data_IF_152356486555
#
_entry.id   IF_152356486555
#
_cell.length_a   1.000
_cell.length_b   1.000
_cell.length_c   1.000
_cell.angle_alpha   90.00
_cell.angle_beta   90.00
_cell.angle_gamma   90.00
#
_symmetry.space_group_name_H-M   'P 1'
#
loop_
_entity.id
_entity.type
_entity.pdbx_description
1 polymer ?
#
# COMPACT_ATOMS: atom_id res chain seq x y z
N UNK A 1 -16.84 -11.42 -0.41
CA UNK A 1 -15.76 -10.81 0.56
C UNK A 1 -15.84 -9.35 -0.32
N UNK A 2 -15.92 -8.59 0.77
CA UNK A 2 -16.19 -6.91 0.72
C UNK A 2 -15.19 -6.45 -0.51
N UNK A 3 -13.73 -6.94 -0.49
CA UNK A 3 -12.79 -6.71 -1.23
C UNK A 3 -13.10 -7.41 -3.01
N UNK A 4 -13.83 -7.96 -2.99
CA UNK A 4 -14.43 -9.29 -4.54
C UNK A 4 -15.07 -7.61 -5.29
N UNK A 5 -15.75 -7.38 -4.37
CA UNK A 5 -17.29 -6.75 -5.03
C UNK A 5 -16.16 -4.75 -4.92
N UNK A 6 -15.31 -4.19 -4.40
CA UNK A 6 -14.82 -3.34 -4.83
C UNK A 6 -13.29 -3.17 -5.73
N UNK A 7 -12.95 -4.69 -6.11
CA UNK A 7 -11.76 -4.57 -6.95
C UNK A 7 -11.66 -4.15 -7.83
N UNK A 8 -12.47 -3.92 -8.37
CA UNK A 8 -12.75 -2.14 -9.99
C UNK A 8 -12.56 -1.14 -9.41
N UNK A 9 -13.05 -1.07 -8.38
CA UNK A 9 -12.87 0.72 -7.96
C UNK A 9 -11.50 0.98 -7.67
N UNK A 10 -10.86 2.05 -8.61
CA UNK A 10 -9.45 3.04 -8.11
C UNK A 10 -10.70 4.26 -7.55
N UNK A 11 -9.67 4.50 -6.25
CA UNK A 11 -10.22 6.06 -5.83
C UNK A 11 -8.67 7.10 -5.94
N UNK A 12 -9.20 8.57 -6.03
CA UNK A 12 -8.45 9.26 -6.27
C UNK A 12 -8.11 9.84 -4.89
N UNK A 13 -6.59 9.95 -4.82
CA UNK A 13 -6.52 10.69 -3.34
C UNK A 13 -4.93 11.78 -3.49
N UNK A 14 -4.82 12.33 -2.13
CA UNK A 14 -3.35 12.83 -1.62
C UNK A 14 -3.14 11.55 -0.64
N UNK A 15 -2.36 10.80 -0.54
CA UNK A 15 -1.43 10.14 0.96
C UNK A 15 -0.21 10.72 1.44
N UNK A 16 -0.21 11.72 2.51
CA UNK A 16 1.05 11.61 3.33
C UNK A 16 1.86 10.79 4.10
N UNK A 17 2.76 10.63 3.74
CA UNK A 17 3.61 9.76 4.25
C UNK A 17 4.11 10.71 5.45
N UNK A 18 4.20 10.63 7.02
CA UNK A 18 4.91 11.15 7.67
C UNK A 18 6.27 10.10 8.70
N UNK A 19 7.79 10.74 8.44
CA UNK A 19 8.58 10.04 9.29
C UNK A 19 7.66 9.63 11.16
N UNK A 20 8.77 8.98 11.33
CA UNK A 20 8.40 8.82 12.81
C UNK A 20 9.90 9.90 13.28
N UNK A 21 8.96 10.25 14.73
CA UNK A 21 9.82 11.47 15.44
C UNK A 21 11.50 11.42 15.49
N UNK A 22 12.11 10.50 15.19
CA UNK A 22 13.60 10.06 15.05
C UNK A 22 14.44 9.38 14.27
N UNK A 23 13.38 9.25 13.14
CA UNK A 23 13.32 8.44 11.85
C UNK A 23 12.88 9.25 10.66
N UNK A 24 12.99 8.16 9.34
CA UNK A 24 12.77 8.14 7.96
C UNK A 24 11.63 7.98 7.79
N UNK A 25 10.60 8.29 6.92
CA UNK A 25 9.92 6.92 6.02
C UNK A 25 11.21 5.92 5.27
N UNK A 26 10.42 4.87 5.32
CA UNK A 26 11.23 3.51 4.79
C UNK A 26 10.19 3.24 3.74
N UNK A 27 10.65 2.75 2.76
CA UNK A 27 10.25 2.04 1.50
C UNK A 27 11.08 0.43 1.33
N UNK A 28 9.86 -0.66 1.36
CA UNK A 28 10.91 -1.64 1.50
C UNK A 28 11.25 -2.30 -0.15
N UNK A 29 12.14 -2.52 -0.03
CA UNK A 29 12.80 -3.27 -1.27
C UNK A 29 12.72 -4.50 -1.42
N UNK A 30 11.93 -5.13 -2.19
CA UNK A 30 12.10 -6.56 -1.81
C UNK A 30 13.32 -7.27 -2.98
N UNK A 31 14.07 -6.92 -3.67
CA UNK A 31 14.87 -7.43 -4.70
C UNK A 31 15.91 -7.36 -2.89
N UNK A 32 16.56 -6.36 -2.59
CA UNK A 32 17.38 -6.01 -1.25
C UNK A 32 16.90 -6.83 0.02
N UNK A 33 16.18 -7.15 -0.05
CA UNK A 33 14.98 -7.94 1.21
C UNK A 33 15.17 -7.17 2.29
N UNK A 34 14.93 -5.78 2.10
CA UNK A 34 15.02 -4.72 3.96
C UNK A 34 14.77 -3.22 3.53
N UNK A 35 14.22 -2.48 4.59
CA UNK A 35 13.88 -1.31 4.31
C UNK A 35 14.64 -0.52 4.32
N UNK A 36 14.70 0.73 3.37
CA UNK A 36 16.04 1.68 3.17
C UNK A 36 14.80 2.91 2.87
N UNK A 37 15.87 3.89 3.39
CA UNK A 37 14.85 5.12 3.24
C UNK A 37 14.58 5.60 1.96
N UNK A 38 13.31 6.55 1.93
CA UNK A 38 12.64 6.79 1.29
C UNK A 38 13.31 7.78 -0.06
N UNK A 39 14.62 8.74 0.43
CA UNK A 39 15.08 9.35 -0.52
C UNK A 39 15.93 8.78 -1.50
N UNK A 40 15.32 7.48 -2.26
CA UNK A 40 16.09 6.68 -3.33
C UNK A 40 14.77 6.63 -4.06
N UNK A 41 13.73 7.11 -4.27
CA UNK A 41 12.71 6.73 -4.67
C UNK A 41 12.22 7.85 -5.80
N UNK A 42 11.32 6.97 -7.14
CA UNK A 42 11.44 7.14 -8.76
C UNK A 42 10.77 8.57 -8.01
N UNK A 43 10.42 8.84 -9.53
CA UNK A 43 9.44 10.21 -9.81
C UNK A 43 8.38 10.62 -9.54
N UNK A 44 7.82 9.66 -8.56
CA UNK A 44 6.25 9.43 -8.34
C UNK A 44 6.25 9.99 -7.15
N UNK A 45 7.15 10.52 -6.50
CA UNK A 45 6.91 10.87 -4.89
C UNK A 45 7.10 12.23 -5.13
N UNK A 46 6.33 13.44 -4.25
CA UNK A 46 6.60 14.51 -3.98
C UNK A 46 7.89 15.20 -2.88
N UNK A 47 9.14 14.71 -2.13
CA UNK A 47 9.71 15.07 -1.00
C UNK A 47 9.15 16.23 -0.61
N UNK A 48 8.81 16.66 0.47
CA UNK A 48 8.68 17.90 1.29
C UNK A 48 9.91 18.43 2.71
N UNK A 49 10.01 19.23 2.81
CA UNK A 49 10.89 19.72 3.74
C UNK A 49 10.87 19.31 4.73
N UNK A 50 10.46 18.77 5.59
CA UNK A 50 10.89 17.73 6.67
C UNK A 50 10.67 16.54 6.80
N UNK A 51 10.86 15.78 5.79
CA UNK A 51 10.98 14.53 5.19
C UNK A 51 9.85 13.37 5.09
N UNK A 52 8.71 14.10 4.94
CA UNK A 52 7.57 13.91 4.47
C UNK A 52 7.20 13.43 3.02
N UNK A 53 6.78 12.60 2.53
CA UNK A 53 6.78 12.43 1.12
C UNK A 53 4.84 12.44 0.87
N UNK A 54 4.49 13.06 -0.03
CA UNK A 54 3.13 12.98 -0.87
C UNK A 54 3.13 11.86 -2.45
N UNK A 55 1.92 10.99 -2.34
CA UNK A 55 1.75 10.44 -3.28
C UNK A 55 0.46 11.00 -3.74
N UNK A 56 0.14 10.99 -5.02
CA UNK A 56 -0.88 11.89 -5.17
C UNK A 56 -0.96 10.56 -6.79
N UNK A 57 -2.55 10.48 -6.96
CA UNK A 57 -2.92 9.84 -8.16
C UNK A 57 -4.17 8.58 -7.43
N UNK A 58 -3.92 7.40 -8.68
CA UNK A 58 -4.88 6.48 -8.21
C UNK A 58 -4.79 5.65 -7.56
N UNK A 59 -5.37 4.75 -6.91
CA UNK A 59 -5.15 3.81 -5.97
C UNK A 59 -6.20 2.86 -6.25
N UNK A 60 -5.81 1.10 -6.18
CA UNK A 60 -6.51 0.35 -6.24
C UNK A 60 -6.88 0.12 -4.93
N UNK A 61 -5.77 -0.21 -3.88
CA UNK A 61 -5.49 -0.47 -2.85
C UNK A 61 -4.83 0.21 -2.10
N UNK A 62 -5.10 0.39 -1.11
CA UNK A 62 -4.05 0.89 0.00
C UNK A 62 -4.76 0.82 1.85
N UNK A 63 -3.70 0.41 2.31
CA UNK A 63 -4.04 -0.15 3.95
C UNK A 63 -3.34 0.38 4.59
N UNK A 64 -3.09 0.87 5.89
CA UNK A 64 -2.61 1.01 7.26
C UNK A 64 -2.70 0.11 7.92
N UNK A 65 -1.49 -0.25 8.02
CA UNK A 65 -1.37 -1.99 9.16
C UNK A 65 -0.28 -1.65 10.32
N UNK A 66 -1.04 -1.82 11.60
CA UNK A 66 -0.32 -2.42 12.84
C UNK A 66 -0.28 -3.72 13.14
N UNK A 67 -0.83 -4.83 12.34
CA UNK A 67 -0.72 -6.43 12.78
C UNK A 67 -0.35 -6.88 11.18
N UNK A 68 0.25 -7.71 11.09
CA UNK A 68 0.30 -8.57 9.33
C UNK A 68 -0.91 -9.10 9.18
N UNK A 69 -1.75 -9.34 10.02
CA UNK A 69 -2.72 -10.59 9.12
C UNK A 69 -4.23 -9.56 9.45
N UNK A 70 -5.35 -9.83 8.37
CA UNK A 70 -7.13 -9.21 8.27
C UNK A 70 -7.50 -10.63 9.03
N UNK A 71 -7.47 -11.49 8.45
CA UNK A 71 -8.27 -13.20 8.43
C UNK A 71 -6.09 -14.09 8.44
N UNK A 72 -6.89 -15.02 9.56
CA UNK A 72 -6.16 -15.82 9.67
C UNK A 72 -5.19 -16.49 8.72
N UNK A 73 -5.47 -16.62 7.18
CA UNK A 73 -4.35 -17.08 6.18
C UNK A 73 -3.90 -15.86 4.84
N UNK A 74 -4.85 -14.40 5.39
CA UNK A 74 -5.02 -13.19 4.59
C UNK A 74 -3.65 -12.23 5.09
N UNK A 75 -2.63 -11.97 4.60
CA UNK A 75 -1.62 -11.41 5.08
C UNK A 75 -0.89 -10.08 4.08
N UNK A 76 -1.96 -9.15 4.27
CA UNK A 76 -1.13 -7.76 3.40
C UNK A 76 0.20 -7.31 4.16
N UNK A 77 0.35 -7.15 5.58
CA UNK A 77 1.55 -7.04 6.23
C UNK A 77 2.57 -7.33 6.53
N UNK A 78 3.17 -8.29 6.34
CA UNK A 78 3.74 -9.30 6.31
C UNK A 78 5.07 -9.23 7.50
N UNK A 79 5.83 -8.30 7.47
CA UNK A 79 6.22 -7.76 8.37
C UNK A 79 5.66 -6.91 9.25
N UNK A 80 4.62 -6.51 9.84
CA UNK A 80 3.91 -6.18 10.60
C UNK A 80 3.90 -7.05 11.87
N UNK A 81 4.05 -7.75 11.59
CA UNK A 81 3.85 -9.30 12.62
C UNK A 81 5.03 -9.57 13.14
N UNK A 82 4.88 -10.71 14.28
CA UNK A 82 6.11 -11.73 14.79
C UNK A 82 6.32 -12.30 14.23
N UNK A 83 6.13 -13.06 13.27
CA UNK A 83 6.73 -14.22 12.47
C UNK A 83 7.48 -13.18 11.60
N UNK A 84 8.06 -12.47 11.16
CA UNK A 84 9.04 -12.54 10.38
C UNK A 84 10.25 -12.40 10.85
N UNK A 85 11.47 -12.02 9.59
CA UNK A 85 12.57 -11.72 10.39
C UNK A 85 12.80 -10.18 11.35
N UNK A 86 13.45 -10.74 12.35
CA UNK A 86 13.50 -9.61 13.95
C UNK A 86 14.14 -8.40 12.88
N UNK A 87 14.92 -8.44 12.13
CA UNK A 87 15.25 -7.03 11.26
C UNK A 87 14.23 -6.75 10.39
N UNK A 88 13.45 -7.49 9.83
CA UNK A 88 12.51 -6.63 8.76
C UNK A 88 10.88 -6.20 9.90
N UNK A 89 11.10 -6.88 10.94
CA UNK A 89 9.88 -6.46 12.32
C UNK A 89 9.64 -4.55 12.45
N UNK A 90 8.15 -4.63 12.66
CA UNK A 90 7.85 -3.02 12.55
C UNK A 90 8.11 -2.60 13.91
N UNK A 91 8.68 -1.59 13.99
CA UNK A 91 9.06 -1.08 15.41
C UNK A 91 7.41 -0.43 15.23
N UNK A 92 7.32 -0.61 17.34
CA UNK A 92 6.16 0.00 17.91
C UNK A 92 5.72 1.30 17.73
N UNK A 93 6.52 2.16 17.09
CA UNK A 93 6.23 3.48 16.70
C UNK A 93 6.02 3.91 15.40
N UNK A 94 5.49 2.86 15.13
CA UNK A 94 5.54 2.81 13.27
C UNK A 94 3.85 2.20 12.68
N UNK A 95 3.61 2.47 11.63
CA UNK A 95 2.54 1.87 11.10
C UNK A 95 3.13 1.90 9.42
N UNK A 96 2.81 0.43 9.27
CA UNK A 96 3.27 -0.20 7.87
C UNK A 96 1.76 0.29 6.82
N UNK A 97 2.63 0.89 6.00
CA UNK A 97 1.15 1.05 4.62
C UNK A 97 1.63 0.77 3.62
N UNK A 98 0.46 -0.07 2.84
CA UNK A 98 0.78 -1.21 2.03
C UNK A 98 -0.16 -0.62 0.64
N UNK A 99 0.37 -0.05 -0.27
CA UNK A 99 -0.47 0.46 -1.97
C UNK A 99 -0.50 0.02 -3.11
N UNK A 100 -1.37 -0.54 -3.83
CA UNK A 100 -1.25 -0.88 -4.95
C UNK A 100 -1.76 0.46 -6.12
N UNK A 101 -1.27 0.93 -7.24
CA UNK A 101 -1.02 2.29 -7.79
C UNK A 101 -1.34 1.75 -9.43
N UNK A 102 -2.52 1.88 -9.80
CA UNK A 102 -2.77 1.38 -11.35
C UNK A 102 -1.73 1.91 -12.35
N UNK A 103 -1.63 3.54 -12.22
CA UNK A 103 -0.27 3.98 -13.00
C UNK A 103 0.83 3.34 -13.47
N UNK A 104 0.99 2.71 -11.82
CA UNK A 104 2.52 2.27 -12.08
C UNK A 104 2.47 1.23 -13.29
N UNK A 105 1.39 0.46 -13.41
CA UNK A 105 1.32 -0.78 -14.68
C UNK A 105 2.08 -0.05 -16.25
N UNK A 106 2.83 -0.39 -16.78
CA UNK A 106 3.05 -0.20 -18.01
C UNK A 106 1.80 -0.18 -19.08
N UNK A 107 1.23 -1.26 -19.32
CA UNK A 107 0.02 -1.22 -19.59
C UNK A 107 -1.37 -0.04 -19.42
N UNK A 108 -1.35 0.03 -18.22
CA UNK A 108 -2.54 1.14 -17.23
C UNK A 108 -1.69 2.62 -17.98
N UNK A 109 -0.36 2.68 -17.60
CA UNK A 109 -0.11 4.09 -18.24
C UNK A 109 0.09 4.14 -19.68
N UNK A 110 0.40 3.21 -20.63
CA UNK A 110 0.26 3.74 -22.10
C UNK A 110 -1.33 4.03 -22.54
N UNK A 111 -2.59 3.37 -21.78
CA UNK A 111 -3.72 3.46 -22.01
C UNK A 111 -4.15 4.63 -21.51
N UNK A 112 -3.77 5.43 -20.05
CA UNK A 112 -4.52 6.50 -20.05
C UNK A 112 -3.59 7.42 -21.15
N UNK A 113 -2.14 7.06 -21.89
CA UNK A 113 -1.49 8.52 -22.19
C UNK A 113 -1.87 8.05 -23.73
N UNK A 114 -2.81 7.57 -24.13
CA UNK A 114 -3.60 7.18 -25.32
C UNK A 114 -5.14 7.65 -25.63
N UNK A 115 -5.75 8.24 -24.07
CA UNK A 115 -6.92 8.82 -23.66
C UNK A 115 -7.96 7.98 -24.09
N UNK A 116 -7.53 6.68 -23.29
CA UNK A 116 -8.25 5.28 -23.70
C UNK A 116 -9.00 5.88 -22.02
N UNK A 117 -10.70 4.82 -22.54
CA UNK A 117 -11.98 5.16 -21.48
C UNK A 117 -11.09 4.07 -20.29
N UNK A 118 -11.31 4.58 -18.91
CA UNK A 118 -11.13 3.67 -17.81
C UNK A 118 -11.75 2.81 -17.19
N UNK A 119 -12.79 2.57 -17.73
CA UNK A 119 -14.04 1.75 -17.23
C UNK A 119 -13.34 0.34 -17.47
N UNK A 120 -12.68 -0.10 -18.71
CA UNK A 120 -12.33 -1.39 -19.43
C UNK A 120 -11.13 -1.81 -18.68
N UNK A 121 -10.35 -0.80 -18.86
CA UNK A 121 -8.72 -0.56 -17.62
C UNK A 121 -8.98 -1.25 -16.33
N UNK A 122 -10.07 -0.99 -15.59
CA UNK A 122 -9.91 -1.13 -14.42
C UNK A 122 -10.50 -2.07 -14.41
N UNK A 123 -11.78 -3.01 -15.14
CA UNK A 123 -11.79 -4.64 -14.89
C UNK A 123 -10.92 -5.40 -15.51
N UNK A 124 -10.03 -5.32 -15.89
CA UNK A 124 -9.07 -5.80 -16.96
C UNK A 124 -8.06 -6.22 -15.51
N UNK A 125 -7.42 -4.63 -15.20
CA UNK A 125 -6.23 -4.64 -13.93
C UNK A 125 -6.84 -5.62 -12.74
N UNK A 126 -8.25 -5.20 -12.58
CA UNK A 126 -8.82 -6.38 -11.15
C UNK A 126 -8.50 -7.66 -11.44
N UNK A 127 -9.17 -7.94 -12.14
CA UNK A 127 -9.07 -9.39 -13.01
C UNK A 127 -7.78 -10.29 -13.03
N UNK A 128 -6.87 -9.67 -13.80
CA UNK A 128 -5.72 -9.90 -13.53
C UNK A 128 -4.77 -9.75 -12.41
N UNK A 129 -3.98 -8.48 -12.61
CA UNK A 129 -3.12 -7.78 -11.10
C UNK A 129 -3.71 -7.92 -9.80
N UNK A 130 -4.77 -7.30 -9.42
CA UNK A 130 -5.12 -7.21 -8.22
C UNK A 130 -5.73 -9.04 -7.52
N UNK A 131 -6.33 -9.59 -8.69
CA UNK A 131 -6.90 -10.94 -8.23
C UNK A 131 -6.09 -11.81 -7.55
N UNK A 132 -4.50 -11.58 -8.52
CA UNK A 132 -3.49 -12.59 -8.53
C UNK A 132 -2.54 -11.70 -7.16
N UNK A 133 -2.39 -10.53 -7.08
CA UNK A 133 -2.10 -10.05 -5.71
C UNK A 133 -2.90 -10.39 -4.89
N UNK A 134 -4.02 -10.48 -4.62
CA UNK A 134 -4.88 -10.90 -3.35
C UNK A 134 -4.51 -12.27 -3.23
N UNK A 135 -5.07 -13.24 -4.07
CA UNK A 135 -5.51 -14.94 -3.82
C UNK A 135 -3.93 -15.31 -3.98
N UNK A 136 -3.87 -14.67 -4.66
CA UNK A 136 -1.72 -15.64 -4.83
C UNK A 136 -0.86 -15.08 -4.52
N UNK A 137 -0.86 -13.66 -3.89
CA UNK A 137 -0.03 -12.95 -3.04
C UNK A 137 -0.33 -12.84 -1.37
N UNK A 138 -1.28 -12.38 -1.20
CA UNK A 138 -1.64 -12.12 0.41
C UNK A 138 -1.97 -12.79 0.75
N UNK A 139 -2.65 -14.44 0.52
CA UNK A 139 -3.42 -15.72 1.11
C UNK A 139 -1.62 -16.57 0.64
N UNK A 140 -0.52 -16.25 0.22
CA UNK A 140 0.50 -16.78 0.55
C UNK A 140 1.32 -16.22 1.26
N UNK A 141 1.27 -16.22 2.45
CA UNK A 141 1.74 -15.56 3.27
C UNK A 141 2.59 -14.15 2.89
N UNK A 142 1.93 -13.20 2.27
CA UNK A 142 2.84 -12.05 2.23
C UNK A 142 3.28 -12.07 0.72
N UNK A 143 3.27 -13.20 -0.22
CA UNK A 143 4.26 -12.94 -1.87
C UNK A 143 3.83 -11.89 -2.33
N UNK A 144 2.56 -11.75 -2.18
CA UNK A 144 1.92 -9.93 -2.93
C UNK A 144 3.65 -9.24 -2.93
N UNK A 145 4.34 -8.93 -2.50
CA UNK A 145 5.69 -8.15 -1.96
C UNK A 145 6.84 -8.55 -3.09
N UNK A 146 6.32 -9.82 -4.14
CA UNK A 146 7.84 -9.63 -4.63
C UNK A 146 7.39 -10.02 -6.35
N UNK A 147 6.07 -9.30 -6.14
CA UNK A 147 5.42 -9.44 -7.73
C UNK A 147 5.86 -8.11 -8.30
N UNK A 148 6.27 -8.38 -9.69
CA UNK A 148 7.01 -7.10 -10.93
C UNK A 148 6.09 -7.23 -12.01
N UNK A 149 5.95 -5.96 -12.58
CA UNK A 149 5.24 -6.08 -13.67
C UNK A 149 5.81 -6.29 -14.76
N UNK A 150 5.44 -7.23 -15.97
CA UNK A 150 6.06 -7.21 -16.98
C UNK A 150 5.90 -6.51 -18.23
N UNK A 151 6.71 -6.24 -19.34
CA UNK A 151 5.90 -4.94 -19.68
C UNK A 151 5.11 -4.93 -20.57
N UNK A 152 4.55 -6.22 -21.07
CA UNK A 152 3.11 -6.06 -21.65
C UNK A 152 2.09 -5.76 -19.91
N UNK A 153 2.41 -5.53 -18.87
CA UNK A 153 1.48 -5.11 -18.15
C UNK A 153 0.87 -6.32 -16.86
N UNK A 154 1.22 -7.27 -17.37
CA UNK A 154 0.62 -8.90 -16.54
C UNK A 154 2.04 -8.43 -15.47
N UNK A 155 1.64 -9.38 -14.48
CA UNK A 155 2.50 -9.31 -13.33
C UNK A 155 3.18 -11.37 -13.44
N UNK A 156 4.34 -10.78 -12.67
CA UNK A 156 5.06 -12.03 -12.57
C UNK A 156 5.87 -11.95 -11.34
N UNK A 157 6.33 -13.53 -10.34
CA UNK A 157 7.21 -13.26 -9.29
C UNK A 157 8.25 -13.08 -9.60
N UNK A 158 9.10 -12.50 -8.85
CA UNK A 158 10.44 -11.97 -9.05
C UNK A 158 11.38 -11.34 -10.36
N UNK A 159 10.29 -11.38 -10.74
CA UNK A 159 10.74 -10.31 -12.34
C UNK A 159 11.63 -9.29 -12.00
N UNK A 160 12.41 -8.47 -13.70
CA UNK A 160 13.31 -7.37 -13.48
C UNK A 160 12.18 -5.86 -13.42
N UNK A 161 11.21 -6.37 -13.43
CA UNK A 161 10.61 -5.01 -13.76
C UNK A 161 9.78 -4.15 -12.07
N UNK A 162 9.40 -2.97 -12.69
CA UNK A 162 8.52 -2.29 -11.14
C UNK A 162 7.88 -3.32 -10.46
N UNK A 163 8.61 -3.02 -9.24
CA UNK A 163 6.80 -3.86 -7.91
C UNK A 163 5.59 -2.74 -8.16
N UNK A 164 4.74 -3.96 -8.08
CA UNK A 164 3.38 -3.78 -8.43
C UNK A 164 3.13 -2.99 -6.68
N UNK A 165 3.20 -3.86 -5.81
CA UNK A 165 3.06 -3.12 -3.97
C UNK A 165 4.20 -2.43 -3.77
N UNK A 166 3.41 -1.19 -3.49
CA UNK A 166 4.53 -0.31 -2.40
C UNK A 166 4.63 -0.62 -1.20
N UNK A 167 5.41 -0.90 -0.36
CA UNK A 167 5.12 -0.97 1.51
C UNK A 167 6.01 0.14 1.76
N UNK A 168 5.61 0.96 2.61
CA UNK A 168 6.15 1.91 3.61
C UNK A 168 6.11 1.51 4.97
N UNK A 169 6.88 2.16 5.29
CA UNK A 169 7.01 2.29 7.25
C UNK A 169 7.08 3.69 7.73
N UNK A 170 5.98 4.55 8.18
CA UNK A 170 6.12 5.51 8.40
C UNK A 170 5.44 5.60 9.88
N UNK A 171 5.79 7.14 10.73
CA UNK A 171 5.53 7.18 12.00
C UNK A 171 4.05 7.65 11.70
N UNK A 172 3.27 7.91 11.05
CA UNK A 172 1.85 8.66 10.72
C UNK A 172 1.44 8.55 9.26
N UNK A 173 0.33 8.68 8.71
CA UNK A 173 0.29 9.13 7.52
C UNK A 173 -1.07 10.02 7.69
N UNK A 174 -1.30 10.65 6.56
CA UNK A 174 -2.55 11.40 6.56
C UNK A 174 -2.81 11.06 5.10
N UNK A 175 -4.54 10.50 4.68
CA UNK A 175 -5.15 10.79 3.97
C UNK A 175 -6.03 11.53 3.24
N UNK A 176 -6.21 12.61 2.09
CA UNK A 176 -7.12 13.12 1.43
C UNK A 176 -8.31 12.92 0.64
N UNK A 177 -9.13 12.44 0.37
CA UNK A 177 -9.83 12.19 -0.61
C UNK A 177 -9.55 13.69 -1.77
N UNK A 178 -10.01 13.08 -2.84
CA UNK A 178 -10.07 13.98 -3.64
C UNK A 178 -11.35 14.50 -3.89
N UNK A 179 -11.72 15.75 -4.34
CA UNK A 179 -13.03 16.29 -3.75
C UNK A 179 -14.16 15.65 -4.87
N UNK A 180 -13.99 15.36 -5.93
CA UNK A 180 -14.39 14.60 -6.92
C UNK A 180 -15.01 13.27 -6.71
N UNK A 181 -14.63 12.54 -5.92
CA UNK A 181 -14.17 11.22 -5.67
C UNK A 181 -14.82 10.80 -4.37
N UNK A 182 -16.12 9.91 -4.42
CA UNK A 182 -17.24 10.00 -3.47
C UNK A 182 -16.35 8.53 -3.12
N UNK A 183 -15.91 7.74 -3.39
CA UNK A 183 -15.44 6.43 -2.90
C UNK A 183 -14.17 6.72 -2.41
N UNK A 184 -13.25 7.50 -2.93
CA UNK A 184 -12.04 8.02 -1.73
C UNK A 184 -12.37 8.27 -0.35
N UNK A 185 -13.78 8.93 -0.05
CA UNK A 185 -13.58 8.97 1.08
C UNK A 185 -14.39 8.51 2.39
N UNK A 186 -14.76 6.75 1.58
CA UNK A 186 -14.97 5.88 2.52
C UNK A 186 -13.59 4.72 2.90
N UNK A 187 -13.76 4.84 4.21
CA UNK A 187 -12.47 3.83 4.52
C UNK A 187 -13.10 3.06 5.81
N UNK A 188 -12.38 2.11 5.83
CA UNK A 188 -12.55 0.86 6.91
C UNK A 188 -11.55 0.83 7.64
N UNK A 189 -12.02 1.08 9.45
CA UNK A 189 -11.02 1.05 10.37
C UNK A 189 -11.66 0.08 11.33
N UNK A 190 -10.58 -0.86 11.43
CA UNK A 190 -10.89 -2.05 12.06
C UNK A 190 -12.92 -2.52 12.11
N UNK A 191 -12.87 -2.62 10.46
CA UNK A 191 -14.14 -3.26 10.25
C UNK A 191 -15.81 -2.47 10.49
N UNK A 192 -15.04 -0.81 11.29
CA UNK A 192 -16.25 0.21 10.68
C UNK A 192 -15.91 0.91 9.68
N UNK A 193 -16.85 1.06 8.75
CA UNK A 193 -17.17 2.33 7.40
C UNK A 193 -17.25 3.44 7.84
N UNK A 194 -17.19 4.08 7.62
CA UNK A 194 -16.43 5.89 8.21
C UNK A 194 -16.60 6.37 6.75
N UNK A 195 -17.23 7.85 6.29
CA UNK A 195 -17.39 8.50 5.17
C UNK A 195 -16.77 9.88 5.74
N UNK A 196 -15.57 10.26 5.37
CA UNK A 196 -14.74 11.35 5.80
C UNK A 196 -13.82 11.69 4.71
N UNK A 197 -14.21 13.01 4.48
CA UNK A 197 -12.87 14.09 3.43
C UNK A 197 -11.31 13.95 3.45
N UNK A 198 -11.38 13.37 4.63
CA UNK A 198 -9.74 13.78 5.57
C UNK A 198 -9.38 12.73 7.06
N UNK A 199 -8.44 11.99 6.98
CA UNK A 199 -7.78 10.94 7.49
C UNK A 199 -6.43 11.21 7.91
N UNK A 200 -6.33 11.40 9.51
CA UNK A 200 -4.77 11.35 9.87
C UNK A 200 -4.74 10.40 11.12
N UNK A 201 -3.17 9.70 11.16
CA UNK A 201 -3.36 8.48 12.12
C UNK A 201 -1.96 8.73 12.41
N UNK A 202 -1.79 8.27 13.72
CA UNK A 202 -0.52 8.69 14.16
C UNK A 202 -0.30 7.22 15.00
N UNK A 203 1.03 6.37 14.78
CA UNK A 203 1.58 5.78 15.68
C UNK A 203 1.75 6.42 16.74
N UNK A 204 1.25 5.74 17.90
CA UNK A 204 1.76 6.30 19.28
C UNK A 204 2.21 4.99 20.35
N UNK A 205 3.28 5.12 20.79
CA UNK A 205 4.21 3.95 21.66
C UNK A 205 3.16 4.05 23.05
N UNK A 206 2.63 2.95 23.23
CA UNK A 206 1.67 2.57 24.61
C UNK A 206 2.57 1.41 25.55
N UNK A 207 2.74 1.90 26.49
CA UNK A 207 3.94 0.71 27.74
C UNK A 207 2.83 -0.72 27.89
N UNK A 208 3.28 -1.26 27.71
CA UNK A 208 2.59 -2.91 27.34
C UNK A 208 1.44 -3.47 28.85
N UNK A 209 0.58 -3.63 27.95
CA UNK A 209 -0.47 -4.36 29.19
C UNK A 209 0.20 -5.72 28.96
N UNK A 210 1.41 -5.73 30.38
CA UNK A 210 1.41 -7.36 30.37
C UNK A 210 0.31 -8.81 30.67
N UNK A 211 -0.52 -8.78 29.60
CA UNK A 211 -1.68 -9.91 29.88
C UNK A 211 -0.59 -11.32 30.38
N UNK A 212 -0.31 -11.56 31.57
CA UNK A 212 -0.11 -12.52 32.01
C UNK A 212 1.94 -12.71 32.56
N UNK A 213 1.78 -12.49 34.33
CA UNK A 213 3.22 -12.71 34.71
C UNK A 213 3.27 -14.21 35.04
#
# INVERSE_FOLDING_TARGET
MAAELNITSWCNACLTLIPPKDGKVLSYNAKEGKFLPTSNLDEDYVSLTNGQFQVFGSFAYMNAMVVDRLEPTFVPAPFAGFFCDESLRRPRNTIDIVVVRPPRSPKVFTEIQNGNEETNMRKEYAQDVLSTLIFEGMYSHGAHLNYTYKPDGHVELHGDGRYVVEYFRVGAYEWIAASDDAQARTLCVDGTIEDVDKVSAHAKEKENICIWS
#
